data_IF_463441777121
#
_entry.id   IF_463441777121
#
_cell.length_a   1.000
_cell.length_b   1.000
_cell.length_c   1.000
_cell.angle_alpha   90.00
_cell.angle_beta   90.00
_cell.angle_gamma   90.00
#
_symmetry.space_group_name_H-M   'P 1'
#
loop_
_entity.id
_entity.type
_entity.pdbx_description
1 polymer ?
#
# COMPACT_ATOMS: atom_id res chain seq x y z
N UNK A 1 8.31 19.21 18.50
CA UNK A 1 8.17 20.92 17.77
C UNK A 1 7.48 21.35 17.17
N UNK A 2 6.33 22.47 17.38
CA UNK A 2 5.38 23.14 16.85
C UNK A 2 6.23 23.93 15.78
N UNK A 3 5.03 24.09 14.32
CA UNK A 3 5.40 25.28 13.61
C UNK A 3 5.87 26.43 14.25
N UNK A 4 4.72 26.75 15.33
CA UNK A 4 5.24 27.96 16.10
C UNK A 4 6.71 28.02 16.95
N UNK A 5 7.36 27.19 17.20
CA UNK A 5 8.88 27.13 18.00
C UNK A 5 10.16 27.14 16.52
N UNK A 6 9.37 26.53 15.64
CA UNK A 6 10.19 27.20 14.08
C UNK A 6 10.46 28.59 13.93
N UNK A 7 9.05 29.33 13.89
CA UNK A 7 9.26 30.80 13.70
C UNK A 7 9.95 31.41 14.44
N UNK A 8 10.01 31.48 15.86
CA UNK A 8 10.61 31.98 16.69
C UNK A 8 12.26 31.57 16.83
N UNK A 9 12.73 30.21 16.42
CA UNK A 9 14.26 30.33 15.68
C UNK A 9 14.55 30.42 14.90
N UNK A 10 13.78 30.52 13.96
CA UNK A 10 14.51 31.82 12.54
C UNK A 10 14.58 32.97 13.10
N UNK A 11 13.54 33.91 13.48
CA UNK A 11 13.71 35.12 14.12
C UNK A 11 14.85 35.01 15.38
N UNK A 12 14.89 34.31 16.30
CA UNK A 12 16.70 34.24 16.76
C UNK A 12 17.91 34.16 16.21
N UNK A 13 17.83 33.21 15.03
CA UNK A 13 18.81 32.85 14.18
C UNK A 13 19.35 33.79 13.22
N UNK A 14 18.58 34.40 12.89
CA UNK A 14 18.14 36.20 12.04
C UNK A 14 19.02 37.26 12.80
N UNK A 15 18.03 37.32 14.19
CA UNK A 15 18.91 38.16 14.81
C UNK A 15 20.45 37.86 15.44
N UNK A 16 21.17 36.54 15.63
CA UNK A 16 22.40 36.00 15.84
C UNK A 16 23.28 36.43 14.28
N UNK A 17 22.20 36.69 13.27
CA UNK A 17 23.16 36.88 12.28
C UNK A 17 23.62 35.62 11.35
N UNK A 18 23.09 34.54 12.14
CA UNK A 18 23.31 32.90 11.32
C UNK A 18 22.41 32.55 10.09
N UNK A 19 22.33 33.09 9.36
CA UNK A 19 21.64 33.21 7.59
C UNK A 19 21.58 32.00 7.55
N UNK A 20 22.50 30.45 7.47
CA UNK A 20 22.52 29.49 7.17
C UNK A 20 21.47 28.50 8.08
N UNK A 21 21.64 28.91 9.29
CA UNK A 21 21.21 28.19 10.38
C UNK A 21 19.47 28.43 9.84
N UNK A 22 19.19 30.09 9.74
CA UNK A 22 17.96 30.38 9.13
C UNK A 22 17.16 30.20 8.05
N UNK A 23 17.96 29.58 6.96
CA UNK A 23 17.68 29.33 5.70
C UNK A 23 17.23 27.83 6.24
N UNK A 24 18.35 26.80 6.95
CA UNK A 24 17.95 25.60 6.95
C UNK A 24 16.29 25.58 7.92
N UNK A 25 16.29 25.94 8.78
CA UNK A 25 14.74 26.41 9.36
C UNK A 25 13.45 26.99 8.86
N UNK A 26 13.81 27.68 7.36
CA UNK A 26 12.78 27.99 6.29
C UNK A 26 12.71 27.20 5.71
N UNK A 27 13.51 26.32 5.47
CA UNK A 27 13.31 25.04 4.78
C UNK A 27 12.41 24.07 5.21
N UNK A 28 12.54 23.71 6.35
CA UNK A 28 12.45 22.53 6.88
C UNK A 28 10.58 23.21 7.49
N UNK A 29 10.53 24.06 7.96
CA UNK A 29 9.11 25.32 8.14
C UNK A 29 8.56 25.04 6.96
N UNK A 30 8.75 25.33 5.37
CA UNK A 30 8.17 25.49 4.41
C UNK A 30 7.51 23.77 3.74
N UNK A 31 8.60 22.93 4.31
CA UNK A 31 8.09 21.40 4.26
C UNK A 31 7.11 20.58 5.13
N UNK A 32 7.17 21.48 6.60
CA UNK A 32 6.02 20.71 7.21
C UNK A 32 4.67 21.70 6.42
N UNK A 33 4.78 23.04 6.30
CA UNK A 33 3.57 24.03 5.18
C UNK A 33 2.86 23.45 4.25
N UNK A 34 3.59 22.61 3.23
CA UNK A 34 3.17 21.99 2.22
C UNK A 34 2.33 20.91 2.48
N UNK A 35 2.69 20.26 3.68
CA UNK A 35 1.90 19.01 3.73
C UNK A 35 2.81 18.03 2.93
N UNK A 36 4.03 18.02 1.97
CA UNK A 36 4.53 17.62 0.83
C UNK A 36 5.42 16.02 1.93
N UNK A 37 4.30 15.21 2.54
CA UNK A 37 4.67 13.68 3.07
C UNK A 37 4.78 13.14 1.92
N UNK A 38 6.06 12.11 1.80
CA UNK A 38 5.75 11.23 1.25
C UNK A 38 5.30 10.26 1.63
N UNK A 39 4.47 10.05 3.00
CA UNK A 39 3.78 9.53 3.86
C UNK A 39 2.35 9.44 2.98
N UNK A 40 2.05 8.27 2.45
CA UNK A 40 0.49 8.06 2.11
C UNK A 40 0.01 6.88 2.97
N UNK A 41 -1.52 6.89 3.24
CA UNK A 41 -2.26 6.19 4.01
C UNK A 41 -1.53 4.58 3.23
N UNK A 42 -1.84 3.61 4.45
CA UNK A 42 -1.60 2.43 4.06
C UNK A 42 -3.05 1.92 3.56
N UNK A 43 -3.29 1.51 2.29
CA UNK A 43 -4.63 0.63 1.78
C UNK A 43 -4.00 -0.48 1.52
N UNK A 44 -5.21 -1.23 2.66
CA UNK A 44 -5.68 -2.99 2.90
C UNK A 44 -5.22 -3.54 1.83
N UNK A 45 -4.38 -4.58 2.06
CA UNK A 45 -3.95 -5.56 1.35
C UNK A 45 -2.62 -4.81 0.33
N UNK A 46 -2.09 -3.98 0.32
CA UNK A 46 -1.07 -3.12 -0.63
C UNK A 46 0.22 -3.79 0.18
N UNK A 47 -0.18 -4.48 1.38
CA UNK A 47 1.66 -4.77 2.25
C UNK A 47 1.86 -6.58 2.40
N UNK A 48 1.50 -7.31 1.23
CA UNK A 48 1.31 -8.51 1.37
C UNK A 48 0.76 -9.11 2.33
N UNK A 49 0.19 -8.74 3.43
CA UNK A 49 0.20 -9.52 4.26
C UNK A 49 -1.47 -10.26 4.84
N UNK A 50 -1.70 -11.06 3.29
CA UNK A 50 -2.96 -11.39 3.04
C UNK A 50 -4.67 -11.62 3.46
N UNK A 51 -4.88 -9.65 3.66
CA UNK A 51 -5.46 -8.83 4.03
C UNK A 51 -6.65 -8.36 2.82
N UNK A 52 -6.25 -8.68 2.10
CA UNK A 52 -7.11 -8.70 1.04
C UNK A 52 -7.66 -9.76 0.17
N UNK A 53 -8.43 -11.02 0.76
CA UNK A 53 -8.84 -11.60 0.21
C UNK A 53 -9.80 -10.96 -0.94
N UNK A 54 -9.41 -11.62 -2.19
CA UNK A 54 -9.66 -11.54 -3.69
C UNK A 54 -10.99 -12.70 -3.84
N UNK A 55 -12.01 -11.91 -3.64
CA UNK A 55 -13.26 -12.58 -3.73
C UNK A 55 -13.49 -12.70 -5.94
N UNK A 56 -13.12 -13.87 -5.99
CA UNK A 56 -13.05 -14.41 -7.91
C UNK A 56 -14.77 -14.31 -7.71
N UNK A 57 -15.19 -13.10 -8.45
CA UNK A 57 -16.80 -13.62 -8.84
C UNK A 57 -16.44 -14.26 -10.27
N UNK A 58 -16.93 -15.31 -9.98
CA UNK A 58 -17.13 -16.80 -11.17
C UNK A 58 -18.31 -15.57 -12.53
N UNK A 59 -18.08 -14.74 -12.97
CA UNK A 59 -18.74 -14.78 -14.26
C UNK A 59 -19.02 -15.78 -15.42
N UNK A 60 -20.49 -16.31 -15.08
CA UNK A 60 -20.97 -16.73 -16.16
C UNK A 60 -20.96 -18.21 -16.71
N UNK A 61 -20.67 -19.14 -15.89
CA UNK A 61 -20.61 -20.63 -16.40
C UNK A 61 -20.64 -21.40 -14.60
N UNK A 62 -21.62 -21.75 -13.97
CA UNK A 62 -21.43 -23.05 -12.98
C UNK A 62 -20.15 -24.09 -13.10
N UNK A 63 -19.85 -24.20 -12.39
CA UNK A 63 -18.39 -25.39 -12.13
C UNK A 63 -19.20 -26.80 -13.04
N UNK A 64 -18.40 -27.56 -13.29
CA UNK A 64 -18.79 -28.86 -13.70
C UNK A 64 -19.11 -29.74 -12.51
N UNK A 65 -20.20 -30.31 -12.25
CA UNK A 65 -20.34 -31.74 -11.07
C UNK A 65 -19.67 -32.15 -11.31
N UNK A 66 -18.78 -32.22 -9.30
CA UNK A 66 -18.08 -33.43 -8.95
C UNK A 66 -18.74 -34.69 -9.75
N UNK A 67 -17.79 -35.76 -10.48
CA UNK A 67 -18.06 -36.97 -10.68
C UNK A 67 -18.44 -37.98 -9.78
N UNK A 68 -19.66 -38.78 -9.95
CA UNK A 68 -20.19 -39.34 -8.99
C UNK A 68 -19.00 -40.25 -8.16
N UNK A 69 -19.03 -40.47 -6.85
CA UNK A 69 -17.60 -41.19 -6.28
C UNK A 69 -17.14 -42.82 -6.92
N UNK A 70 -18.55 -43.05 -7.54
CA UNK A 70 -18.39 -44.24 -8.35
C UNK A 70 -17.91 -44.30 -9.26
N UNK A 71 -17.32 -43.08 -9.97
CA UNK A 71 -16.89 -43.15 -11.24
C UNK A 71 -15.66 -42.02 -11.41
N UNK A 72 -15.50 -41.76 -10.03
CA UNK A 72 -13.38 -41.05 -9.69
C UNK A 72 -12.76 -41.67 -9.80
N UNK A 73 -12.21 -41.24 -11.58
CA UNK A 73 -10.71 -42.28 -12.09
C UNK A 73 -10.99 -43.23 -13.17
N UNK A 74 -12.35 -43.67 -13.83
CA UNK A 74 -12.89 -44.01 -14.99
C UNK A 74 -12.44 -43.40 -16.05
N UNK A 75 -11.83 -43.28 -17.28
CA UNK A 75 -11.99 -43.18 -18.05
C UNK A 75 -12.88 -43.65 -18.75
N UNK A 76 -13.80 -43.03 -19.61
CA UNK A 76 -14.68 -43.97 -20.82
C UNK A 76 -13.77 -44.44 -21.73
N UNK A 77 -13.80 -45.08 -22.25
CA UNK A 77 -12.83 -45.31 -23.77
C UNK A 77 -11.63 -45.87 -23.49
N UNK A 78 -11.13 -46.48 -22.19
CA UNK A 78 -10.38 -47.54 -22.02
C UNK A 78 -10.09 -48.59 -22.35
N UNK A 79 -10.46 -49.65 -24.12
CA UNK A 79 -10.12 -50.71 -24.18
C UNK A 79 -9.92 -50.58 -25.64
N UNK A 80 -7.98 -50.51 -26.01
CA UNK A 80 -7.42 -51.10 -26.89
C UNK A 80 -7.19 -52.86 -26.64
N UNK A 81 -6.70 -53.57 -27.67
CA UNK A 81 -6.80 -55.10 -27.78
C UNK A 81 -7.85 -55.58 -28.17
N UNK A 82 -7.92 -56.63 -29.38
CA UNK A 82 -6.80 -56.66 -30.48
C UNK A 82 -7.45 -57.28 -31.29
#
# INVERSE_FOLDING_TARGET
MMIEDLRARIVEAEAAGDLETAGLLREALGRLESGDSKLREQRPGAMGLGTSQESYSTEGSPLPKKPDPMTKGHKPGGRRRS
#
